data_IF_672565810438
#
_entry.id   IF_672565810438
#
_cell.length_a   1.000
_cell.length_b   1.000
_cell.length_c   1.000
_cell.angle_alpha   90.00
_cell.angle_beta   90.00
_cell.angle_gamma   90.00
#
_symmetry.space_group_name_H-M   'P 1'
#
loop_
_entity.id
_entity.type
_entity.pdbx_description
1 polymer ?
#
# COMPACT_ATOMS: atom_id res chain seq x y z
N UNK A 1 4.22 14.50 -15.30
CA UNK A 1 5.31 15.65 -13.98
C UNK A 1 6.18 16.50 -15.16
N UNK A 2 7.65 16.29 -15.56
CA UNK A 2 8.54 17.31 -16.26
C UNK A 2 7.98 18.02 -17.23
N UNK A 3 6.62 17.40 -18.19
CA UNK A 3 6.32 18.47 -19.31
C UNK A 3 5.68 19.46 -18.98
N UNK A 4 5.26 19.37 -17.41
CA UNK A 4 3.92 20.57 -16.96
C UNK A 4 5.27 21.41 -16.43
N UNK A 5 6.39 20.63 -16.24
CA UNK A 5 7.00 21.96 -15.31
C UNK A 5 8.09 22.27 -16.70
N UNK A 6 8.23 21.98 -17.42
CA UNK A 6 8.86 22.75 -18.52
C UNK A 6 7.93 23.30 -19.14
N UNK A 7 6.26 23.35 -19.38
CA UNK A 7 5.08 24.30 -19.45
C UNK A 7 4.82 25.04 -18.73
N UNK A 8 5.55 25.64 -17.96
CA UNK A 8 5.59 26.04 -16.61
C UNK A 8 4.36 26.50 -16.22
N UNK A 9 3.66 25.31 -15.71
CA UNK A 9 2.31 25.13 -14.91
C UNK A 9 2.50 25.15 -13.15
N UNK A 10 3.89 25.12 -12.60
CA UNK A 10 3.75 25.47 -11.43
C UNK A 10 4.55 26.84 -11.21
N UNK A 11 4.39 27.57 -12.51
CA UNK A 11 4.25 29.37 -12.11
C UNK A 11 3.16 30.12 -12.55
N UNK A 12 2.16 30.16 -11.45
CA UNK A 12 0.77 30.73 -11.74
C UNK A 12 1.27 32.43 -12.80
N UNK A 13 2.59 32.85 -12.06
CA UNK A 13 2.17 34.62 -13.08
C UNK A 13 3.27 34.81 -14.03
N UNK A 14 4.14 33.35 -14.27
CA UNK A 14 5.62 33.55 -15.15
C UNK A 14 5.52 32.70 -16.67
N UNK A 15 3.86 32.49 -16.54
CA UNK A 15 4.16 31.63 -17.48
C UNK A 15 5.07 31.84 -18.85
N UNK A 16 5.10 32.89 -19.19
CA UNK A 16 5.89 33.97 -20.56
C UNK A 16 7.52 33.08 -20.25
N UNK A 17 8.08 32.89 -19.59
CA UNK A 17 9.24 32.22 -19.02
C UNK A 17 9.18 30.99 -19.90
N UNK A 18 8.60 30.12 -20.40
CA UNK A 18 8.49 28.88 -20.90
C UNK A 18 7.89 28.72 -21.65
N UNK A 19 7.90 29.90 -22.59
CA UNK A 19 7.72 29.95 -24.31
C UNK A 19 8.33 30.86 -24.97
N UNK A 20 8.48 30.24 -25.98
CA UNK A 20 9.20 31.37 -26.86
C UNK A 20 8.35 32.05 -27.86
N UNK A 21 7.46 31.88 -27.85
CA UNK A 21 5.67 32.68 -28.32
C UNK A 21 5.41 33.48 -27.58
N UNK A 22 5.16 34.89 -28.03
CA UNK A 22 4.23 35.96 -26.81
C UNK A 22 2.75 35.27 -26.55
N UNK A 23 2.70 35.52 -25.54
CA UNK A 23 1.34 34.53 -25.00
C UNK A 23 0.02 35.74 -24.61
N UNK A 24 -0.80 35.53 -25.30
CA UNK A 24 -1.77 36.74 -25.26
C UNK A 24 -2.18 36.42 -23.80
N UNK A 25 -2.68 37.37 -22.86
CA UNK A 25 -3.44 36.70 -21.65
C UNK A 25 -4.99 36.29 -21.78
N UNK A 26 -5.55 34.85 -21.95
CA UNK A 26 -6.77 34.96 -21.32
C UNK A 26 -7.00 34.01 -20.50
N UNK A 27 -8.20 34.25 -19.81
CA UNK A 27 -8.70 34.17 -18.58
C UNK A 27 -8.78 32.89 -18.55
N UNK A 28 -9.30 31.77 -19.34
CA UNK A 28 -10.09 30.78 -19.67
C UNK A 28 -8.57 29.91 -19.97
N UNK A 29 -7.82 30.16 -20.61
CA UNK A 29 -6.52 29.59 -20.30
C UNK A 29 -6.04 29.24 -18.82
N UNK A 30 -6.18 30.28 -18.26
CA UNK A 30 -4.94 30.46 -17.12
C UNK A 30 -5.75 29.80 -16.07
N UNK A 31 -7.22 29.51 -16.28
CA UNK A 31 -7.75 28.75 -15.08
C UNK A 31 -8.06 27.22 -15.68
N UNK A 32 -7.84 27.08 -17.12
CA UNK A 32 -7.47 25.38 -17.24
C UNK A 32 -6.33 25.22 -16.82
N UNK A 33 -4.92 26.27 -17.08
CA UNK A 33 -3.56 25.23 -16.40
C UNK A 33 -3.72 25.52 -15.14
N UNK A 34 -4.59 26.29 -14.29
CA UNK A 34 -4.50 26.49 -13.04
C UNK A 34 -5.32 24.63 -12.43
N UNK A 35 -6.10 24.54 -13.20
CA UNK A 35 -7.62 23.11 -12.78
C UNK A 35 -5.92 22.18 -13.34
N UNK A 36 -5.37 21.85 -14.24
CA UNK A 36 -4.18 20.65 -14.95
C UNK A 36 -3.48 20.94 -13.63
N UNK A 37 -2.77 21.76 -13.18
CA UNK A 37 -1.67 22.08 -12.42
C UNK A 37 -1.97 21.55 -10.96
N UNK A 38 -3.68 21.89 -10.64
CA UNK A 38 -4.11 21.05 -9.63
C UNK A 38 -4.19 19.78 -9.12
N UNK A 39 -5.51 19.49 -10.43
CA UNK A 39 -5.27 17.92 -10.85
C UNK A 39 -3.70 17.02 -10.40
N UNK A 40 -2.70 17.86 -10.99
CA UNK A 40 -1.30 17.31 -11.28
C UNK A 40 -0.79 16.48 -9.85
N UNK A 41 -0.99 17.51 -8.98
CA UNK A 41 -1.07 17.95 -7.52
C UNK A 41 -1.52 16.94 -6.52
N UNK A 42 -2.41 16.18 -7.45
CA UNK A 42 -3.91 15.42 -6.41
C UNK A 42 -3.07 13.83 -7.32
N UNK A 43 -2.47 13.93 -8.36
CA UNK A 43 -2.60 12.55 -8.95
C UNK A 43 -1.47 12.51 -9.09
N UNK A 44 -0.58 13.02 -9.23
CA UNK A 44 0.97 12.73 -8.67
C UNK A 44 1.90 12.90 -7.32
N UNK A 45 1.79 12.73 -6.56
CA UNK A 45 1.80 11.90 -4.72
C UNK A 45 0.54 10.70 -4.95
N UNK A 46 -0.47 10.50 -5.05
CA UNK A 46 -1.17 9.61 -5.46
C UNK A 46 -0.65 8.16 -6.27
N UNK A 47 0.04 8.07 -6.97
CA UNK A 47 0.49 7.32 -7.80
C UNK A 47 1.79 6.71 -7.19
N UNK A 48 2.40 7.42 -6.29
CA UNK A 48 3.45 7.09 -5.92
C UNK A 48 3.54 6.11 -4.45
N UNK A 49 2.81 7.18 -3.96
CA UNK A 49 1.93 6.83 -1.95
C UNK A 49 1.84 5.61 -2.11
N UNK A 50 0.23 5.50 -3.00
CA UNK A 50 -0.62 3.95 -3.06
C UNK A 50 0.30 2.73 -2.98
N UNK A 51 1.62 2.81 -4.04
CA UNK A 51 2.30 2.31 -4.41
C UNK A 51 3.75 1.73 -3.58
N UNK A 52 3.96 2.33 -2.08
CA UNK A 52 4.70 2.71 -1.47
C UNK A 52 5.98 2.92 -1.83
N UNK A 53 6.08 4.04 -2.74
CA UNK A 53 7.21 4.89 -3.22
C UNK A 53 6.98 6.52 -2.46
N UNK A 54 8.35 6.86 -2.12
CA UNK A 54 8.34 8.68 -1.54
C UNK A 54 7.20 9.17 -2.41
N UNK A 55 6.62 9.73 -1.92
CA UNK A 55 5.77 11.15 -2.53
C UNK A 55 7.21 12.29 -3.49
N UNK A 56 6.49 12.48 -4.63
CA UNK A 56 6.99 13.93 -4.79
C UNK A 56 6.44 15.04 -4.05
N UNK A 57 7.65 15.51 -3.61
CA UNK A 57 7.50 17.18 -3.37
C UNK A 57 7.11 18.26 -4.45
N UNK A 58 6.74 19.08 -4.50
CA UNK A 58 6.31 20.51 -5.48
C UNK A 58 6.45 21.66 -4.66
N UNK A 59 7.64 22.09 -5.48
CA UNK A 59 7.92 23.71 -5.03
C UNK A 59 7.41 24.25 -5.94
N UNK A 60 6.50 25.44 -5.80
CA UNK A 60 5.45 26.08 -6.84
C UNK A 60 5.24 27.62 -6.40
N UNK A 61 5.00 28.29 -7.07
CA UNK A 61 5.02 29.61 -6.63
C UNK A 61 2.86 29.24 -6.48
N UNK A 62 2.07 28.72 -6.10
CA UNK A 62 0.92 28.95 -6.41
C UNK A 62 0.68 29.01 -4.48
N UNK A 63 1.49 28.27 -3.70
CA UNK A 63 1.90 28.37 -2.21
C UNK A 63 1.55 29.73 -1.64
N UNK A 64 2.00 30.38 -2.43
CA UNK A 64 2.51 31.82 -1.83
C UNK A 64 1.81 33.57 -2.33
N UNK A 65 1.22 32.80 -3.54
CA UNK A 65 0.53 34.19 -4.61
C UNK A 65 -1.06 33.98 -4.89
N UNK A 66 -1.92 33.09 -3.55
CA UNK A 66 -3.10 33.10 -3.97
C UNK A 66 -3.99 32.85 -2.62
N UNK A 67 -4.62 34.17 -2.78
CA UNK A 67 -5.77 34.40 -1.90
C UNK A 67 -6.93 33.45 -2.96
N UNK A 68 -6.73 31.84 -2.89
CA UNK A 68 -7.32 30.88 -3.40
C UNK A 68 -9.11 30.85 -3.37
N UNK A 69 -9.51 31.72 -2.69
CA UNK A 69 -10.66 31.88 -2.05
C UNK A 69 -11.81 33.20 -2.69
N UNK A 70 -11.68 33.35 -4.10
CA UNK A 70 -12.64 34.10 -4.69
C UNK A 70 -13.22 34.01 -6.16
N UNK A 71 -11.54 33.26 -7.16
CA UNK A 71 -11.53 33.46 -8.34
C UNK A 71 -12.01 31.40 -8.93
N UNK A 72 -11.15 30.58 -7.96
CA UNK A 72 -11.71 29.45 -7.85
C UNK A 72 -12.52 28.77 -7.12
N UNK A 73 -13.51 29.72 -6.50
CA UNK A 73 -14.67 29.04 -6.23
C UNK A 73 -15.93 28.73 -7.19
N UNK A 74 -15.59 29.60 -7.93
CA UNK A 74 -17.04 29.18 -9.19
C UNK A 74 -17.06 28.23 -9.55
N UNK A 75 -16.45 26.61 -9.24
CA UNK A 75 -16.63 25.33 -10.08
C UNK A 75 -16.31 23.99 -9.62
N UNK A 76 -14.94 24.05 -8.75
CA UNK A 76 -14.81 22.73 -8.29
C UNK A 76 -14.36 22.70 -6.96
N UNK A 77 -14.91 22.91 -5.64
CA UNK A 77 -14.30 22.92 -4.45
C UNK A 77 -14.13 21.54 -3.77
N UNK A 78 -14.07 20.11 -4.82
CA UNK A 78 -13.82 18.70 -4.46
C UNK A 78 -12.32 18.70 -4.77
N UNK A 79 -11.96 19.66 -6.30
CA UNK A 79 -10.51 19.45 -6.35
C UNK A 79 -9.80 20.47 -5.26
N UNK A 80 -10.10 21.34 -4.93
CA UNK A 80 -8.88 22.45 -3.63
C UNK A 80 -9.12 21.40 -2.23
N UNK A 81 -10.43 20.52 -1.85
CA UNK A 81 -10.24 19.92 -0.94
C UNK A 81 -9.02 18.61 -1.13
N UNK A 82 -9.35 17.89 -1.77
CA UNK A 82 -8.37 16.91 -2.42
C UNK A 82 -7.01 17.06 -2.57
N UNK A 83 -6.55 18.45 -2.56
CA UNK A 83 -5.04 18.92 -2.95
C UNK A 83 -5.08 19.07 -1.24
N UNK A 84 -5.73 19.54 -0.81
CA UNK A 84 -5.02 19.85 1.01
C UNK A 84 -5.06 18.06 1.58
N UNK A 85 -6.18 17.60 1.06
CA UNK A 85 -5.45 15.65 2.10
C UNK A 85 -4.53 15.02 1.19
N UNK A 86 -4.40 15.24 0.17
CA UNK A 86 -3.02 14.97 -0.81
C UNK A 86 -1.99 15.62 -0.03
N UNK A 87 -1.79 17.23 0.41
CA UNK A 87 -0.92 17.93 1.11
C UNK A 87 -0.84 17.05 2.22
N UNK A 88 -1.27 17.16 3.14
CA UNK A 88 -1.73 16.22 4.27
C UNK A 88 -0.75 15.21 4.39
N UNK A 89 -1.46 14.09 3.51
CA UNK A 89 -0.78 12.54 3.25
C UNK A 89 0.70 12.61 2.38
N UNK A 90 0.94 13.79 1.54
CA UNK A 90 2.19 14.10 1.61
C UNK A 90 3.28 14.70 2.47
N UNK A 91 3.42 15.51 3.16
CA UNK A 91 4.08 15.97 4.34
C UNK A 91 3.96 15.09 5.85
N UNK A 92 2.90 14.35 5.69
CA UNK A 92 3.05 12.97 6.79
C UNK A 92 3.88 11.83 6.48
N UNK A 93 3.76 11.59 5.13
CA UNK A 93 5.13 10.48 4.65
C UNK A 93 6.28 10.68 4.64
N UNK A 94 6.84 11.59 4.27
CA UNK A 94 8.02 12.39 4.44
C UNK A 94 8.24 12.61 5.85
N UNK A 95 7.08 13.11 6.86
CA UNK A 95 7.62 13.02 8.18
C UNK A 95 7.91 12.02 8.48
N UNK A 96 6.76 10.89 8.41
CA UNK A 96 6.74 9.62 9.06
C UNK A 96 8.43 9.14 8.71
N UNK A 97 8.59 9.25 6.98
CA UNK A 97 10.06 7.74 6.95
C UNK A 97 11.17 8.95 7.10
N UNK A 98 11.28 9.81 7.33
CA UNK A 98 12.36 10.50 8.07
C UNK A 98 12.49 10.15 9.26
N UNK A 99 11.53 10.04 10.25
CA UNK A 99 11.88 9.99 11.44
C UNK A 99 12.01 8.18 11.90
N UNK A 100 11.51 7.16 10.86
CA UNK A 100 11.63 5.79 10.88
C UNK A 100 13.05 5.86 10.20
N UNK A 101 13.68 6.65 9.25
CA UNK A 101 15.18 6.42 9.27
C UNK A 101 16.22 6.80 10.28
N UNK A 102 15.75 7.76 11.09
CA UNK A 102 16.83 8.08 12.22
C UNK A 102 16.79 7.47 13.46
N UNK A 103 16.00 6.37 13.78
CA UNK A 103 15.78 6.01 14.68
C UNK A 103 15.90 4.78 15.09
N UNK A 104 17.05 4.24 15.61
CA UNK A 104 17.08 2.77 15.96
C UNK A 104 16.37 1.49 16.25
N UNK A 105 16.35 0.59 15.73
CA UNK A 105 15.35 -0.70 16.21
C UNK A 105 14.94 -0.49 17.89
N UNK A 106 13.56 -0.25 17.75
CA UNK A 106 13.18 -0.57 19.37
C UNK A 106 12.99 0.28 20.16
N UNK A 107 14.02 1.59 19.48
CA UNK A 107 13.25 2.93 20.58
C UNK A 107 12.20 3.19 21.26
N UNK A 108 11.84 3.25 22.81
CA UNK A 108 10.78 3.74 23.04
C UNK A 108 10.82 4.93 22.64
N UNK A 109 11.39 6.02 22.31
CA UNK A 109 11.04 7.15 22.38
C UNK A 109 10.68 7.51 20.72
N UNK A 110 10.25 6.80 20.33
CA UNK A 110 10.42 6.71 18.42
C UNK A 110 8.73 7.59 18.18
N UNK A 111 9.00 9.05 17.49
CA UNK A 111 7.95 9.93 16.95
C UNK A 111 6.75 9.25 16.57
N UNK A 112 6.98 8.61 16.11
CA UNK A 112 5.48 7.75 15.06
C UNK A 112 4.36 7.95 15.80
N UNK A 113 4.21 7.47 17.03
CA UNK A 113 2.74 7.56 17.42
C UNK A 113 2.21 8.81 17.72
N UNK A 114 2.97 10.02 18.05
CA UNK A 114 2.56 11.65 18.02
C UNK A 114 2.79 11.82 16.67
N UNK A 115 3.16 12.22 15.26
CA UNK A 115 3.35 11.71 14.39
C UNK A 115 1.92 11.83 13.44
N UNK A 116 1.41 10.41 13.84
CA UNK A 116 0.42 9.75 13.23
C UNK A 116 -0.89 10.24 14.04
N UNK A 117 -0.48 10.70 15.09
CA UNK A 117 -1.66 11.61 15.76
C UNK A 117 -2.63 12.52 15.28
N UNK A 118 -0.97 13.45 15.05
CA UNK A 118 -1.47 14.75 14.83
C UNK A 118 -1.54 14.95 13.31
N UNK A 119 -1.37 13.94 12.56
CA UNK A 119 -1.82 13.98 11.20
C UNK A 119 -3.39 13.55 11.05
N UNK A 120 -3.74 12.40 12.06
CA UNK A 120 -5.10 12.00 11.86
C UNK A 120 -6.25 13.16 12.75
N UNK A 121 -5.40 13.84 13.52
CA UNK A 121 -6.00 14.87 13.97
C UNK A 121 -6.25 16.09 13.05
N UNK A 122 -5.54 16.47 11.83
CA UNK A 122 -5.59 16.82 11.07
C UNK A 122 -6.49 16.29 9.67
N UNK A 123 -6.68 15.46 9.41
CA UNK A 123 -7.32 14.79 8.37
C UNK A 123 -8.80 14.59 8.73
N UNK A 124 -8.85 14.62 10.43
CA UNK A 124 -10.79 14.66 10.60
C UNK A 124 -11.01 16.50 10.62
N UNK A 125 -10.00 17.01 10.96
CA UNK A 125 -10.40 18.73 10.71
C UNK A 125 -10.94 19.21 9.46
N UNK A 126 -10.16 18.35 8.67
CA UNK A 126 -10.24 18.49 6.62
C UNK A 126 -11.60 17.95 6.41
N UNK A 127 -11.94 16.54 7.00
CA UNK A 127 -13.41 15.54 6.46
C UNK A 127 -14.35 16.66 7.09
N UNK A 128 -14.23 17.37 8.45
CA UNK A 128 -15.49 18.23 8.90
C UNK A 128 -15.60 19.85 8.25
N UNK A 129 -14.66 19.98 7.50
CA UNK A 129 -14.35 21.73 6.91
C UNK A 129 -15.18 21.22 4.94
N UNK A 130 -14.41 20.15 4.70
CA UNK A 130 -15.24 19.75 3.52
C UNK A 130 -16.03 19.42 2.78
N UNK A 131 -16.72 18.99 3.89
CA UNK A 131 -18.25 18.39 3.93
C UNK A 131 -19.56 19.45 3.14
N UNK A 132 -20.35 19.18 2.33
CA UNK A 132 -20.43 17.82 1.53
C UNK A 132 -19.57 17.48 0.31
N UNK A 133 -17.80 18.44 -0.09
CA UNK A 133 -17.37 18.71 -1.33
C UNK A 133 -16.55 17.40 -1.44
N UNK A 134 -16.41 16.62 -0.16
CA UNK A 134 -15.20 15.18 -0.16
C UNK A 134 -16.32 14.35 0.33
N UNK A 135 -15.71 13.00 -0.72
CA UNK A 135 -16.92 12.06 -0.23
C UNK A 135 -16.16 11.16 0.92
N UNK A 136 -15.97 10.67 1.95
CA UNK A 136 -16.17 10.06 2.90
C UNK A 136 -14.84 8.68 2.48
N UNK A 137 -14.73 8.09 1.35
CA UNK A 137 -14.21 7.28 0.97
C UNK A 137 -12.08 8.26 0.74
N UNK A 138 -11.86 8.91 0.76
CA UNK A 138 -10.93 9.87 0.62
C UNK A 138 -10.30 9.85 2.10
N UNK A 139 -11.07 9.98 2.99
CA UNK A 139 -11.21 10.17 4.69
C UNK A 139 -10.22 8.33 4.98
N UNK A 140 -11.18 7.66 4.71
CA UNK A 140 -11.10 6.66 4.63
C UNK A 140 -9.94 5.81 4.50
N UNK A 141 -9.49 6.12 3.28
CA UNK A 141 -8.32 5.77 2.77
C UNK A 141 -7.34 6.16 3.21
N UNK A 142 -6.94 7.39 3.52
CA UNK A 142 -6.00 8.68 4.40
C UNK A 142 -5.55 8.04 5.90
N UNK A 143 -7.12 7.42 6.69
CA UNK A 143 -6.65 7.19 7.96
C UNK A 143 -5.87 6.08 7.79
N UNK A 144 -6.36 4.96 6.89
CA UNK A 144 -6.03 3.62 6.70
C UNK A 144 -4.81 3.53 6.22
N UNK A 145 -4.26 4.49 5.17
CA UNK A 145 -2.69 4.50 5.31
C UNK A 145 -1.82 4.89 6.38
N UNK A 146 -2.56 6.03 6.59
CA UNK A 146 -1.78 6.72 8.23
C UNK A 146 -1.12 5.63 9.51
N UNK A 147 -2.83 5.18 9.48
CA UNK A 147 -2.49 4.18 10.82
C UNK A 147 -2.19 2.56 10.40
N UNK A 148 -2.04 2.46 9.18
CA UNK A 148 -0.46 1.25 8.99
C UNK A 148 0.77 1.58 9.69
N UNK A 149 1.14 2.87 9.85
CA UNK A 149 2.38 2.79 10.35
C UNK A 149 2.30 2.17 11.61
N UNK A 150 1.90 2.06 12.79
CA UNK A 150 1.44 1.13 13.96
C UNK A 150 2.21 -0.15 13.48
N UNK A 151 2.28 -0.58 12.48
CA UNK A 151 3.31 -1.78 12.30
C UNK A 151 4.42 -1.86 12.45
N UNK A 152 4.87 -0.20 12.39
CA UNK A 152 6.02 -0.35 12.46
C UNK A 152 6.99 0.17 13.67
N UNK A 153 5.97 0.34 14.85
CA UNK A 153 6.26 0.21 16.14
C UNK A 153 6.29 -0.73 16.98
N UNK A 154 6.89 -0.69 17.83
CA UNK A 154 7.03 -1.78 19.06
C UNK A 154 6.07 -2.01 19.52
N UNK A 155 5.94 -3.09 20.14
CA UNK A 155 4.44 -3.81 20.88
C UNK A 155 4.90 -3.26 21.78
N UNK A 156 3.46 -2.55 22.77
CA UNK A 156 3.25 -2.27 23.51
C UNK A 156 1.32 -2.16 23.78
N UNK A 157 0.73 -2.41 25.16
CA UNK A 157 -0.32 -2.46 25.21
C UNK A 157 -0.98 -1.39 24.32
N UNK A 158 -0.39 -0.13 24.52
CA UNK A 158 -1.01 1.39 23.09
C UNK A 158 -0.98 0.84 22.04
N UNK A 159 0.05 0.38 21.62
CA UNK A 159 0.14 0.56 20.22
C UNK A 159 -1.10 -0.91 19.71
N UNK A 160 -0.92 -2.16 20.36
CA UNK A 160 -1.79 -2.90 20.20
C UNK A 160 -3.49 -2.37 20.06
N UNK A 161 -3.50 -1.61 20.80
CA UNK A 161 -5.01 -0.55 20.81
C UNK A 161 -5.49 0.11 19.57
N UNK A 162 -3.56 0.93 18.74
CA UNK A 162 -3.84 1.26 17.83
C UNK A 162 -4.00 0.66 16.69
N UNK A 163 -3.62 -0.64 16.84
CA UNK A 163 -3.78 -2.21 15.65
C UNK A 163 -5.09 -2.28 15.49
N UNK A 164 -5.72 -2.13 16.77
CA UNK A 164 -7.45 -2.51 16.73
C UNK A 164 -8.16 -1.46 15.40
N UNK A 165 -7.87 -0.31 16.12
CA UNK A 165 -8.42 1.19 15.39
C UNK A 165 -8.29 0.78 13.61
N UNK A 166 -6.90 0.51 13.79
CA UNK A 166 -6.24 0.23 12.40
C UNK A 166 -7.21 -0.60 11.35
N UNK A 167 -7.38 -1.89 12.18
CA UNK A 167 -8.18 -3.38 12.04
C UNK A 167 -9.59 -2.33 11.10
N UNK A 168 -10.16 -1.67 12.52
CA UNK A 168 -11.91 -1.25 12.25
C UNK A 168 -11.82 -0.02 11.02
N UNK A 169 -10.69 0.56 10.65
CA UNK A 169 -10.76 1.76 9.55
C UNK A 169 -10.62 0.68 8.54
N UNK A 170 -9.51 -0.31 8.11
CA UNK A 170 -9.89 -1.46 7.02
C UNK A 170 -11.17 -1.89 6.88
N UNK A 171 -11.32 -2.55 7.30
CA UNK A 171 -13.11 -3.22 7.65
C UNK A 171 -13.92 -1.81 6.72
N UNK A 172 -14.24 -0.71 7.51
CA UNK A 172 -14.74 0.52 6.93
C UNK A 172 -14.59 1.05 5.49
N UNK A 173 -13.00 0.83 5.50
CA UNK A 173 -12.77 1.02 3.93
C UNK A 173 -13.48 0.58 3.03
N UNK A 174 -13.09 -1.17 3.03
CA UNK A 174 -13.53 -2.08 2.14
C UNK A 174 -15.14 -2.22 2.48
N UNK A 175 -16.03 -1.87 3.35
CA UNK A 175 -17.35 -1.64 3.30
C UNK A 175 -17.91 -0.33 2.73
N UNK A 176 -17.09 0.59 2.70
CA UNK A 176 -18.09 2.01 1.49
C UNK A 176 -17.50 1.42 0.17
N UNK A 177 -16.79 0.41 -0.06
CA UNK A 177 -16.60 0.32 -1.75
C UNK A 177 -16.90 -0.37 -1.74
N UNK A 178 -17.50 -1.63 -0.78
CA UNK A 178 -18.40 -2.72 -1.07
C UNK A 178 -20.12 -2.15 -1.52
N UNK A 179 -20.50 -1.25 -0.61
CA UNK A 179 -21.66 -0.27 -0.92
C UNK A 179 -21.32 0.41 -1.51
N UNK A 180 -20.73 1.10 -2.34
CA UNK A 180 -20.38 1.85 -3.64
C UNK A 180 -20.50 1.19 -5.04
N UNK A 181 -20.03 -0.14 -5.01
CA UNK A 181 -20.17 -1.14 -5.85
C UNK A 181 -21.90 -1.96 -6.08
N UNK A 182 -22.19 -1.92 -4.95
CA UNK A 182 -23.48 -2.24 -4.90
C UNK A 182 -24.60 -1.32 -5.55
N UNK A 183 -24.79 -0.24 -5.30
CA UNK A 183 -24.94 0.91 -5.86
C UNK A 183 -24.57 1.02 -7.30
N UNK A 184 -23.30 1.50 -7.31
CA UNK A 184 -23.40 2.10 -9.26
C UNK A 184 -21.98 1.38 -9.85
N UNK A 185 -21.81 -0.03 -9.51
CA UNK A 185 -20.63 -1.03 -10.51
C UNK A 185 -19.15 -0.26 -10.10
N UNK A 186 -19.05 0.39 -8.95
CA UNK A 186 -17.62 1.25 -8.72
C UNK A 186 -16.40 0.45 -8.98
N UNK A 187 -16.71 -1.34 -8.47
CA UNK A 187 -15.50 -1.65 -9.01
C UNK A 187 -14.92 -1.53 -10.34
N UNK A 188 -15.72 -1.28 -11.20
CA UNK A 188 -15.48 -1.37 -12.54
C UNK A 188 -14.73 -0.07 -12.31
N UNK A 189 -14.80 0.71 -12.31
CA UNK A 189 -14.43 1.95 -11.90
C UNK A 189 -13.48 2.76 -11.28
N UNK A 190 -13.01 1.68 -10.21
CA UNK A 190 -12.03 2.56 -9.09
C UNK A 190 -10.67 2.63 -9.40
N UNK A 191 -10.37 3.77 -9.25
CA UNK A 191 -8.99 4.39 -9.25
C UNK A 191 -7.71 4.01 -8.66
N UNK A 192 -6.67 3.38 -9.31
CA UNK A 192 -5.48 2.77 -8.73
C UNK A 192 -5.11 2.84 -7.30
N UNK A 193 -5.27 4.03 -6.86
CA UNK A 193 -5.20 4.17 -5.17
C UNK A 193 -6.29 3.59 -4.20
N UNK A 194 -7.52 3.33 -4.79
CA UNK A 194 -8.53 2.86 -3.79
C UNK A 194 -8.12 0.89 -3.88
N UNK A 195 -7.69 0.67 -5.54
CA UNK A 195 -7.70 -0.40 -5.22
C UNK A 195 -5.98 -0.81 -4.92
N UNK A 196 -5.42 0.00 -4.53
CA UNK A 196 -3.89 -0.22 -3.85
C UNK A 196 -3.95 -0.83 -2.05
N UNK A 197 -5.70 0.60 -2.12
CA UNK A 197 -5.87 0.54 -0.58
C UNK A 197 -6.84 -0.56 -0.08
N UNK A 198 -7.49 -1.19 -1.26
CA UNK A 198 -8.08 -2.45 -0.85
C UNK A 198 -6.88 -3.18 -0.27
N UNK A 199 -5.92 -3.98 -0.97
CA UNK A 199 -4.69 -4.61 -0.82
C UNK A 199 -4.32 -4.56 0.34
N UNK A 200 -3.89 -3.33 0.92
CA UNK A 200 -3.40 -2.91 2.65
C UNK A 200 -4.81 -2.71 3.18
N UNK A 201 -5.95 -2.90 3.10
CA UNK A 201 -6.73 -3.34 3.84
C UNK A 201 -7.04 -4.71 3.83
N UNK A 202 -7.14 -5.42 3.17
CA UNK A 202 -7.28 -7.11 2.85
C UNK A 202 -6.01 -7.93 3.80
N UNK A 203 -4.75 -7.17 3.76
CA UNK A 203 -3.64 -7.82 4.31
C UNK A 203 -4.01 -7.15 6.18
N UNK A 204 -3.98 -5.87 5.76
CA UNK A 204 -4.22 -5.42 7.97
C UNK A 204 -5.31 -6.61 7.89
N UNK A 205 -6.38 -6.67 7.78
CA UNK A 205 -7.56 -7.47 8.05
C UNK A 205 -6.95 -8.92 8.61
N UNK A 206 -6.01 -9.44 7.58
CA UNK A 206 -5.52 -11.22 7.67
C UNK A 206 -4.35 -10.69 8.91
N UNK A 207 -3.50 -9.76 8.75
CA UNK A 207 -2.56 -9.72 10.00
C UNK A 207 -2.78 -9.66 11.62
N UNK A 208 -4.16 -9.26 11.60
CA UNK A 208 -4.84 -9.07 12.59
C UNK A 208 -5.47 -9.78 12.90
N UNK A 209 -6.30 -10.73 12.10
CA UNK A 209 -6.91 -11.87 12.51
C UNK A 209 -6.05 -12.88 12.76
N UNK A 210 -5.10 -12.88 12.29
CA UNK A 210 -3.68 -13.98 12.75
C UNK A 210 -2.86 -13.53 13.95
N UNK A 211 -2.74 -12.23 14.41
CA UNK A 211 -2.53 -12.33 15.88
C UNK A 211 -2.85 -13.04 16.98
N UNK A 212 -1.98 -13.83 17.69
CA UNK A 212 -2.04 -14.29 18.82
C UNK A 212 -2.71 -13.16 19.75
N UNK A 213 -1.93 -12.13 19.93
CA UNK A 213 -2.24 -10.79 20.91
C UNK A 213 -3.39 -10.20 20.69
N UNK A 214 -4.12 -10.26 19.07
CA UNK A 214 -4.96 -9.35 18.90
C UNK A 214 -6.79 -10.12 18.52
N UNK A 215 -6.15 -11.27 18.17
CA UNK A 215 -7.56 -11.97 17.38
C UNK A 215 -8.77 -12.58 18.30
N UNK A 216 -8.27 -12.29 19.54
CA UNK A 216 -9.47 -12.72 20.49
C UNK A 216 -10.27 -10.96 21.17
N UNK A 217 -9.56 -9.98 20.73
CA UNK A 217 -9.90 -8.58 21.07
C UNK A 217 -10.49 -8.08 19.61
N UNK A 218 -10.63 -8.61 18.46
CA UNK A 218 -11.25 -8.08 17.65
C UNK A 218 -12.59 -8.93 16.86
N UNK A 219 -13.45 -8.08 16.17
CA UNK A 219 -14.62 -8.93 15.26
C UNK A 219 -14.14 -9.78 14.18
N UNK A 220 -13.56 -10.99 14.37
CA UNK A 220 -13.50 -12.02 13.53
C UNK A 220 -13.87 -11.92 12.16
N UNK A 221 -15.39 -12.47 12.50
CA UNK A 221 -16.66 -12.40 11.53
C UNK A 221 -16.44 -11.01 10.97
N UNK A 222 -16.75 -9.87 11.35
CA UNK A 222 -16.83 -8.56 10.33
C UNK A 222 -15.27 -8.91 9.67
N UNK A 223 -14.56 -9.09 10.06
CA UNK A 223 -12.63 -9.01 9.49
C UNK A 223 -12.95 -10.06 8.01
N UNK A 224 -13.30 -11.58 8.71
CA UNK A 224 -13.64 -12.04 7.39
C UNK A 224 -14.70 -11.79 6.33
N UNK A 225 -15.38 -11.54 6.45
CA UNK A 225 -16.54 -10.63 5.22
C UNK A 225 -15.96 -9.28 4.78
N UNK A 226 -15.14 -8.53 5.22
CA UNK A 226 -14.31 -7.61 4.64
C UNK A 226 -13.24 -7.64 3.64
N UNK A 227 -12.53 -8.80 4.14
CA UNK A 227 -11.63 -10.24 3.46
C UNK A 227 -12.02 -10.10 2.20
N UNK A 228 -12.94 -11.26 2.64
CA UNK A 228 -13.99 -11.68 1.20
C UNK A 228 -14.47 -10.34 0.25
N UNK A 229 -15.00 -9.47 1.27
CA UNK A 229 -15.52 -8.66 0.07
C UNK A 229 -14.17 -7.95 -0.91
N UNK A 230 -13.42 -7.42 -0.35
CA UNK A 230 -12.34 -7.22 -0.95
C UNK A 230 -11.92 -8.03 -2.10
N UNK A 231 -11.52 -9.23 -1.95
CA UNK A 231 -11.47 -10.46 -3.12
C UNK A 231 -12.66 -10.38 -4.11
N UNK A 232 -14.22 -10.24 -3.89
CA UNK A 232 -15.11 -9.90 -4.86
C UNK A 232 -14.86 -8.85 -5.54
N UNK A 233 -14.25 -7.49 -4.81
CA UNK A 233 -14.03 -6.19 -6.01
C UNK A 233 -13.06 -6.55 -6.85
N UNK A 234 -11.87 -7.43 -6.34
CA UNK A 234 -10.64 -7.48 -7.05
C UNK A 234 -11.15 -8.53 -8.32
N UNK A 235 -11.97 -9.52 -8.19
CA UNK A 235 -12.48 -10.01 -9.11
C UNK A 235 -13.12 -9.41 -10.13
N UNK A 236 -13.91 -8.95 -9.88
CA UNK A 236 -15.32 -7.99 -10.80
C UNK A 236 -14.28 -6.90 -11.32
N UNK A 237 -13.10 -6.60 -11.28
CA UNK A 237 -12.19 -6.21 -12.30
C UNK A 237 -11.14 -6.45 -12.97
N UNK A 238 -11.66 -8.12 -13.00
CA UNK A 238 -10.69 -9.21 -13.86
C UNK A 238 -11.14 -8.13 -15.39
N UNK A 239 -10.38 -7.64 -15.86
CA UNK A 239 -10.31 -7.83 -17.57
C UNK A 239 -9.81 -9.19 -18.73
N UNK A 240 -8.74 -9.54 -17.84
CA UNK A 240 -8.20 -11.07 -18.73
C UNK A 240 -7.52 -12.04 -17.65
N UNK A 241 -7.52 -12.83 -17.76
CA UNK A 241 -7.23 -14.12 -17.70
C UNK A 241 -5.37 -13.79 -16.84
N UNK A 242 -5.23 -14.51 -15.41
CA UNK A 242 -4.34 -13.79 -15.01
C UNK A 242 -3.78 -12.39 -15.06
N UNK A 243 -4.28 -11.63 -15.41
CA UNK A 243 -4.08 -9.84 -14.99
C UNK A 243 -4.04 -10.02 -13.94
N UNK A 244 -3.23 -8.43 -13.31
CA UNK A 244 -3.01 -8.07 -11.85
C UNK A 244 -4.02 -8.29 -10.73
N UNK A 245 -5.55 -8.34 -11.35
CA UNK A 245 -6.76 -8.24 -10.26
C UNK A 245 -6.88 -9.84 -9.89
N UNK A 246 -6.46 -10.52 -10.65
CA UNK A 246 -6.98 -11.79 -10.58
C UNK A 246 -5.63 -13.06 -10.15
N UNK A 247 -4.60 -12.47 -10.32
CA UNK A 247 -3.67 -12.61 -9.10
C UNK A 247 -3.68 -12.00 -8.35
N UNK A 248 -4.01 -11.23 -7.58
CA UNK A 248 -4.35 -10.82 -6.45
C UNK A 248 -5.38 -11.28 -6.24
N UNK A 249 -6.26 -11.49 -6.41
CA UNK A 249 -7.76 -12.17 -5.46
C UNK A 249 -7.29 -13.28 -5.48
N UNK A 250 -6.33 -14.11 -6.39
CA UNK A 250 -5.89 -15.60 -6.26
C UNK A 250 -4.48 -15.69 -4.76
N UNK A 251 -4.08 -14.85 -4.81
CA UNK A 251 -2.92 -14.67 -3.66
C UNK A 251 -4.02 -14.75 -2.16
N UNK A 252 -4.61 -13.31 -2.04
CA UNK A 252 -5.45 -13.31 -0.87
C UNK A 252 -6.51 -14.23 -0.82
N UNK A 253 -7.01 -15.38 -1.19
CA UNK A 253 -7.58 -16.35 -1.42
C UNK A 253 -6.57 -17.11 -0.54
N UNK A 254 -5.23 -17.49 -1.28
CA UNK A 254 -4.59 -18.63 -1.02
C UNK A 254 -3.99 -18.02 0.69
N UNK A 255 -3.54 -16.69 0.98
CA UNK A 255 -3.40 -16.57 1.92
C UNK A 255 -4.42 -16.58 3.34
N UNK A 256 -5.36 -16.54 3.09
CA UNK A 256 -6.60 -16.60 3.92
C UNK A 256 -6.57 -18.42 4.30
N UNK A 257 -6.19 -18.85 3.57
CA UNK A 257 -6.37 -20.23 3.52
C UNK A 257 -5.41 -21.06 4.27
N UNK A 258 -3.99 -20.62 4.23
CA UNK A 258 -3.39 -21.44 4.73
C UNK A 258 -2.96 -20.85 6.21
N UNK A 259 -2.94 -21.89 7.05
CA UNK A 259 -2.58 -21.90 8.54
C UNK A 259 -0.75 -21.47 8.80
N UNK A 260 0.01 -21.95 7.64
CA UNK A 260 1.26 -21.57 8.09
C UNK A 260 1.49 -20.69 7.87
N UNK A 261 1.20 -19.44 7.03
CA UNK A 261 1.51 -18.07 6.72
C UNK A 261 1.83 -17.40 8.32
N UNK A 262 2.71 -16.51 8.59
CA UNK A 262 3.50 -16.21 9.35
C UNK A 262 3.92 -17.19 10.62
N UNK A 263 4.24 -18.35 10.33
CA UNK A 263 4.79 -19.59 11.01
C UNK A 263 6.12 -19.19 10.77
N UNK A 264 7.11 -18.69 12.17
CA UNK A 264 8.74 -18.59 12.08
C UNK A 264 8.86 -20.52 12.26
N UNK A 265 10.57 -20.54 12.10
CA UNK A 265 11.05 -21.85 11.92
C UNK A 265 10.93 -22.53 13.38
N UNK A 266 10.66 -21.24 14.87
CA UNK A 266 10.49 -21.93 15.76
C UNK A 266 8.99 -22.50 16.02
N UNK A 267 8.40 -22.32 14.53
CA UNK A 267 6.66 -22.70 15.46
C UNK A 267 5.78 -21.48 15.71
N UNK A 268 7.02 -20.54 16.49
CA UNK A 268 5.85 -19.21 16.97
C UNK A 268 5.14 -18.91 15.63
N UNK A 269 4.08 -18.15 15.79
CA UNK A 269 2.96 -17.23 14.80
C UNK A 269 3.36 -15.39 15.26
N UNK A 270 3.67 -15.29 14.18
CA UNK A 270 4.12 -13.54 14.13
C UNK A 270 3.50 -12.98 12.69
N UNK A 271 2.44 -12.29 12.83
CA UNK A 271 1.65 -11.81 12.01
C UNK A 271 1.39 -10.23 12.00
N UNK A 272 2.33 -9.56 13.25
CA UNK A 272 2.12 -8.14 13.42
C UNK A 272 3.50 -8.08 12.72
N UNK A 273 4.84 -8.49 12.52
CA UNK A 273 6.07 -7.85 12.50
C UNK A 273 5.98 -7.72 11.42
N UNK A 274 6.27 -6.19 10.31
CA UNK A 274 6.92 -5.95 9.07
C UNK A 274 8.07 -5.60 8.75
N UNK A 275 8.39 -6.35 8.12
CA UNK A 275 10.50 -6.27 8.07
C UNK A 275 10.61 -5.06 6.67
N UNK A 276 9.89 -5.15 5.64
CA UNK A 276 9.99 -4.62 4.56
C UNK A 276 9.55 -2.92 5.25
N UNK A 277 10.43 -2.30 5.12
CA UNK A 277 10.22 -0.71 5.72
C UNK A 277 11.07 0.62 4.84
N UNK A 278 11.11 -0.09 3.97
CA UNK A 278 11.76 0.75 2.18
C UNK A 278 10.78 1.43 1.46
N UNK A 279 9.38 0.32 2.02
CA UNK A 279 8.26 1.07 1.11
C UNK A 279 7.21 1.63 1.54
N UNK A 280 7.62 2.15 2.44
CA UNK A 280 6.46 3.24 3.84
C UNK A 280 5.51 1.95 4.52
N UNK A 281 4.23 2.88 3.91
CA UNK A 281 2.96 1.88 4.38
C UNK A 281 2.32 0.38 3.70
N UNK A 282 3.07 0.58 2.53
CA UNK A 282 2.83 -0.60 1.86
C UNK A 282 3.92 -1.98 1.91
N UNK A 283 4.94 -1.58 2.51
CA UNK A 283 6.00 -2.67 3.18
C UNK A 283 4.74 -3.59 3.95
N UNK A 284 3.81 -3.17 4.17
CA UNK A 284 2.75 -4.17 5.33
C UNK A 284 2.30 -5.65 4.04
N UNK A 285 1.91 -4.91 2.90
CA UNK A 285 1.50 -5.89 1.60
C UNK A 285 2.89 -6.43 1.31
N UNK A 286 3.94 -5.84 0.56
CA UNK A 286 4.76 -6.25 0.15
C UNK A 286 5.80 -7.06 0.95
N UNK A 287 5.77 -7.08 2.44
CA UNK A 287 6.51 -8.18 3.19
C UNK A 287 5.71 -9.60 3.48
N UNK A 288 3.96 -9.35 3.12
CA UNK A 288 2.84 -10.44 2.92
C UNK A 288 2.71 -11.33 2.04
N UNK A 289 3.36 -10.55 0.76
CA UNK A 289 3.64 -11.02 -0.59
C UNK A 289 4.85 -11.75 -0.44
N UNK A 290 5.67 -11.66 0.32
CA UNK A 290 7.13 -12.56 0.73
C UNK A 290 6.43 -13.51 1.22
N UNK A 291 5.77 -13.45 2.41
CA UNK A 291 5.55 -14.37 3.44
C UNK A 291 4.73 -15.13 2.41
N UNK A 292 3.57 -14.61 1.69
CA UNK A 292 3.44 -15.99 0.41
C UNK A 292 4.12 -16.64 -0.38
N UNK A 293 4.75 -16.06 -0.77
CA UNK A 293 5.77 -17.03 -1.92
C UNK A 293 6.41 -17.71 -1.32
N UNK A 294 6.96 -17.61 0.39
CA UNK A 294 8.04 -18.72 0.86
C UNK A 294 6.82 -19.90 1.06
N UNK A 295 5.75 -19.39 1.66
CA UNK A 295 4.64 -20.36 2.20
C UNK A 295 4.54 -21.64 0.83
N UNK A 296 3.22 -20.66 -0.25
CA UNK A 296 2.87 -21.47 -1.39
C UNK A 296 4.08 -21.69 -2.66
N UNK A 297 4.82 -21.18 -2.20
CA UNK A 297 5.85 -21.72 -3.18
C UNK A 297 7.55 -22.13 -2.78
N UNK A 298 7.86 -22.35 -1.75
CA UNK A 298 8.69 -22.59 -1.67
C UNK A 298 10.23 -21.63 -1.87
N UNK A 299 9.94 -20.74 -2.07
CA UNK A 299 10.82 -19.48 -2.14
C UNK A 299 11.28 -19.01 -0.74
N UNK A 300 12.66 -18.43 -1.09
CA UNK A 300 13.93 -18.00 0.09
C UNK A 300 12.88 -16.34 0.61
N UNK A 301 12.61 -16.45 1.38
CA UNK A 301 12.31 -15.31 1.82
C UNK A 301 13.57 -14.44 2.81
N UNK A 302 14.01 -13.41 1.85
CA UNK A 302 15.56 -12.94 2.44
C UNK A 302 15.50 -11.78 3.76
N UNK A 303 14.30 -11.82 4.61
CA UNK A 303 14.17 -11.24 5.55
C UNK A 303 14.03 -11.75 6.80
N UNK A 304 13.99 -13.32 7.08
CA UNK A 304 13.50 -13.55 7.58
C UNK A 304 15.02 -14.55 8.66
N UNK A 305 16.15 -14.72 7.65
CA UNK A 305 17.31 -15.03 8.44
C UNK A 305 17.92 -13.89 9.18
N UNK A 306 17.46 -12.99 9.23
CA UNK A 306 17.61 -11.80 10.55
C UNK A 306 17.73 -12.02 12.13
N UNK A 307 16.36 -12.95 11.89
CA UNK A 307 15.97 -13.37 13.49
C UNK A 307 16.90 -14.32 14.08
N UNK A 308 17.56 -15.60 12.70
CA UNK A 308 18.91 -16.10 13.58
C UNK A 308 20.16 -16.00 13.79
N UNK A 309 20.64 -14.74 13.88
CA UNK A 309 21.41 -14.32 14.58
C UNK A 309 21.52 -13.58 16.29
N UNK A 310 21.79 -14.27 16.79
CA UNK A 310 22.02 -13.92 18.28
C UNK A 310 22.98 -13.54 18.40
N UNK A 311 23.57 -13.07 19.89
CA UNK A 311 24.21 -12.41 20.09
C UNK A 311 25.49 -13.13 20.11
N UNK A 312 25.86 -14.85 19.97
CA UNK A 312 26.57 -15.50 19.91
C UNK A 312 26.53 -16.15 18.25
N UNK A 313 27.62 -15.72 17.93
CA UNK A 313 28.06 -16.31 16.18
C UNK A 313 28.69 -17.40 16.71
N UNK A 314 27.88 -18.66 16.57
CA UNK A 314 28.16 -19.73 15.88
C UNK A 314 27.84 -19.97 14.86
N UNK A 315 28.22 -20.01 13.42
CA UNK A 315 28.11 -20.67 12.12
C UNK A 315 27.55 -21.92 12.05
N UNK A 316 26.63 -22.49 12.16
CA UNK A 316 26.04 -23.37 11.63
C UNK A 316 25.40 -23.51 10.85
N UNK A 317 25.87 -23.53 9.52
CA UNK A 317 25.24 -23.81 8.69
C UNK A 317 23.81 -25.27 8.39
N UNK A 318 22.99 -25.01 9.36
CA UNK A 318 21.82 -26.06 8.77
C UNK A 318 21.24 -26.32 7.31
N UNK A 319 21.78 -27.34 6.78
CA UNK A 319 21.47 -27.81 5.89
C UNK A 319 20.26 -28.37 5.74
N UNK A 320 18.89 -27.57 5.50
CA UNK A 320 17.36 -28.34 5.48
C UNK A 320 17.70 -28.80 4.59
N UNK A 321 17.92 -30.32 4.45
CA UNK A 321 17.22 -31.69 3.78
C UNK A 321 16.01 -31.31 3.79
N UNK A 322 14.90 -30.78 2.58
CA UNK A 322 13.83 -31.57 2.66
C UNK A 322 13.21 -32.77 2.68
N UNK A 323 12.75 -33.22 2.97
CA UNK A 323 12.80 -34.70 2.72
C UNK A 323 10.85 -34.89 1.76
N UNK A 324 11.06 -35.13 0.51
CA UNK A 324 10.28 -34.70 -0.14
C UNK A 324 9.38 -36.15 0.03
N UNK A 325 8.62 -36.45 1.14
CA UNK A 325 7.60 -37.56 0.75
C UNK A 325 6.04 -37.50 0.95
N UNK A 326 5.64 -36.78 0.29
CA UNK A 326 3.90 -36.82 0.19
C UNK A 326 3.48 -38.40 0.27
N UNK A 327 2.50 -38.32 1.06
CA UNK A 327 1.51 -38.92 1.65
C UNK A 327 0.40 -38.53 2.13
N UNK A 328 -0.95 -39.39 1.55
CA UNK A 328 -1.69 -38.75 2.07
C UNK A 328 -2.66 -40.36 2.73
N UNK A 329 -3.64 -39.49 4.24
CA UNK A 329 -3.87 -40.47 4.82
C UNK A 329 -5.25 -39.27 4.95
N UNK A 330 -6.74 -40.08 5.18
CA UNK A 330 -7.34 -39.59 5.61
C UNK A 330 -7.80 -39.33 7.13
N UNK A 331 -8.93 -38.34 7.56
CA UNK A 331 -9.65 -38.54 8.50
C UNK A 331 -10.91 -37.50 8.76
N UNK A 332 -11.54 -38.45 8.44
CA UNK A 332 -13.25 -37.74 8.57
C UNK A 332 -13.23 -37.09 10.64
N UNK A 333 -13.97 -36.10 9.96
CA UNK A 333 -15.22 -35.67 10.97
C UNK A 333 -16.25 -34.33 10.78
N UNK A 334 -17.06 -34.79 10.72
CA UNK A 334 -17.89 -33.91 10.53
C UNK A 334 -18.67 -33.03 11.01
N UNK A 335 -19.93 -31.87 10.18
CA UNK A 335 -20.66 -31.40 10.83
C UNK A 335 -20.17 -29.43 10.63
N UNK A 336 -20.49 -28.50 9.80
CA UNK A 336 -21.82 -28.23 9.81
C UNK A 336 -21.83 -27.46 8.26
N UNK A 337 -22.52 -28.00 6.99
CA UNK A 337 -22.51 -27.31 5.52
C UNK A 337 -23.41 -26.45 5.74
N UNK A 338 -22.49 -25.02 5.31
CA UNK A 338 -23.04 -23.55 4.55
C UNK A 338 -22.72 -24.26 3.47
N UNK A 339 -23.30 -24.26 2.34
CA UNK A 339 -22.92 -24.19 0.81
C UNK A 339 -22.73 -23.33 0.50
N UNK A 340 -21.75 -22.43 0.58
CA UNK A 340 -21.47 -21.53 -0.42
C UNK A 340 -20.84 -22.24 -2.12
N UNK A 341 -21.42 -21.62 -3.26
CA UNK A 341 -20.46 -21.61 -4.59
C UNK A 341 -19.58 -22.52 -4.55
N UNK A 342 -18.75 -24.05 -4.63
CA UNK A 342 -17.98 -24.62 -5.01
C UNK A 342 -17.24 -23.95 -6.65
N UNK A 343 -15.91 -23.27 -5.47
CA UNK A 343 -14.61 -22.74 -6.27
C UNK A 343 -14.29 -23.91 -6.85
N UNK A 344 -14.42 -23.88 -8.45
CA UNK A 344 -13.53 -24.53 -9.08
C UNK A 344 -12.21 -24.14 -9.00
N UNK A 345 -11.51 -24.90 -7.91
CA UNK A 345 -10.11 -25.16 -7.89
C UNK A 345 -9.20 -25.41 -9.50
N UNK A 346 -9.96 -25.37 -9.96
CA UNK A 346 -9.32 -25.76 -11.43
C UNK A 346 -9.58 -25.34 -12.66
N UNK A 347 -10.10 -23.48 -11.73
CA UNK A 347 -10.44 -22.17 -12.81
C UNK A 347 -9.30 -21.65 -13.17
N UNK A 348 -7.88 -21.76 -12.13
CA UNK A 348 -6.53 -21.29 -12.51
C UNK A 348 -5.75 -21.99 -12.76
N UNK A 349 -5.26 -21.89 -14.09
CA UNK A 349 -3.76 -22.88 -14.20
C UNK A 349 -2.88 -22.19 -14.05
N UNK A 350 -1.35 -23.25 -13.35
CA UNK A 350 -0.47 -22.64 -13.04
C UNK A 350 0.45 -21.31 -13.47
N UNK A 351 0.63 -20.18 -12.53
CA UNK A 351 1.06 -18.76 -13.04
C UNK A 351 2.00 -18.89 -13.45
N UNK A 352 1.72 -18.83 -15.01
CA UNK A 352 2.74 -19.16 -15.80
C UNK A 352 3.31 -17.72 -16.43
N UNK A 353 2.55 -16.75 -16.00
CA UNK A 353 3.39 -15.55 -16.43
C UNK A 353 3.63 -14.69 -15.41
N UNK A 354 4.16 -14.90 -13.98
CA UNK A 354 4.86 -14.44 -12.78
C UNK A 354 5.31 -12.93 -12.85
N UNK A 355 6.43 -13.00 -14.61
CA UNK A 355 7.37 -11.27 -14.43
C UNK A 355 6.49 -10.70 -14.68
N UNK A 356 5.19 -10.08 -15.33
CA UNK A 356 4.31 -9.32 -15.36
C UNK A 356 3.80 -8.83 -14.34
N UNK A 357 3.03 -9.79 -13.43
CA UNK A 357 2.83 -9.27 -11.89
C UNK A 357 4.07 -8.54 -10.97
N UNK A 358 4.78 -9.22 -10.83
CA UNK A 358 6.05 -8.36 -9.94
C UNK A 358 6.37 -6.85 -10.77
N UNK A 359 6.27 -7.11 -11.76
CA UNK A 359 7.00 -5.44 -12.39
C UNK A 359 5.76 -4.87 -12.36
N UNK A 360 4.58 -4.76 -12.30
CA UNK A 360 3.22 -4.33 -12.62
C UNK A 360 3.46 -3.74 -10.56
N UNK A 361 3.77 -4.43 -9.73
CA UNK A 361 3.92 -4.15 -8.31
C UNK A 361 5.36 -3.39 -8.37
N UNK A 362 5.80 -2.83 -9.63
CA UNK A 362 7.27 -2.15 -8.84
C UNK A 362 8.38 -3.14 -8.11
N UNK A 363 8.03 -4.19 -8.45
CA UNK A 363 9.45 -5.28 -8.49
C UNK A 363 9.99 -5.25 -9.28
N UNK A 364 11.64 -4.80 -9.58
CA UNK A 364 12.32 -4.87 -11.10
C UNK A 364 12.63 -6.22 -11.15
N UNK A 365 12.60 -6.81 -12.07
CA UNK A 365 13.06 -8.62 -12.70
C UNK A 365 14.50 -8.76 -12.47
N UNK A 366 15.13 -9.47 -12.11
CA UNK A 366 16.89 -9.84 -12.14
C UNK A 366 16.99 -9.45 -14.08
N UNK A 367 18.18 -9.14 -13.75
CA UNK A 367 19.48 -8.47 -14.95
C UNK A 367 18.94 -7.21 -15.98
N UNK A 368 18.21 -6.12 -15.21
CA UNK A 368 18.19 -4.79 -15.84
C UNK A 368 18.62 -3.91 -15.29
N UNK A 369 19.32 -3.58 -13.79
CA UNK A 369 20.02 -2.86 -13.33
C UNK A 369 21.24 -2.60 -13.65
N UNK A 370 22.10 -3.20 -14.06
CA UNK A 370 23.64 -2.62 -14.53
C UNK A 370 23.33 -3.00 -15.93
N UNK A 371 23.89 -1.37 -16.57
CA UNK A 371 24.37 -1.28 -17.39
C UNK A 371 25.52 -2.17 -17.70
N UNK A 372 25.33 -3.01 -19.16
CA UNK A 372 26.41 -4.04 -19.20
C UNK A 372 27.74 -3.91 -19.39
N UNK A 373 28.11 -2.67 -19.36
CA UNK A 373 29.34 -1.11 -19.11
C UNK A 373 29.86 -1.71 -17.44
N UNK A 374 28.77 -1.34 -16.57
CA UNK A 374 29.05 -0.98 -15.25
C UNK A 374 29.44 -2.43 -14.86
N UNK A 375 28.79 -3.69 -15.25
CA UNK A 375 29.21 -5.35 -14.89
C UNK A 375 30.38 -5.63 -15.57
N UNK A 376 30.64 -4.89 -16.90
CA UNK A 376 32.13 -5.61 -16.99
C UNK A 376 33.06 -4.64 -16.01
N UNK A 377 33.16 -3.25 -15.77
CA UNK A 377 33.94 -2.93 -14.81
C UNK A 377 34.13 -2.71 -13.40
N UNK A 378 32.90 -3.97 -12.95
CA UNK A 378 33.52 -4.61 -11.63
C UNK A 378 34.11 -5.81 -12.05
N UNK A 379 33.03 -6.50 -12.79
CA UNK A 379 34.10 -8.49 -12.89
C UNK A 379 35.75 -7.87 -13.20
N UNK A 380 36.25 -6.95 -14.24
CA UNK A 380 37.70 -6.22 -13.94
C UNK A 380 38.00 -6.12 -12.93
N UNK A 381 37.24 -5.40 -12.06
CA UNK A 381 38.23 -5.06 -10.79
C UNK A 381 37.98 -5.97 -9.84
N UNK A 382 37.46 -7.03 -9.67
CA UNK A 382 37.17 -8.65 -8.97
C UNK A 382 38.26 -9.17 -9.97
N UNK A 383 38.79 -9.32 -11.19
CA UNK A 383 39.48 -9.88 -11.71
C UNK A 383 40.99 -9.78 -11.76
N UNK A 384 41.01 -9.01 -11.03
CA UNK A 384 42.23 -8.20 -10.22
C UNK A 384 43.93 -8.65 -11.47
N UNK A 385 43.85 -8.46 -12.69
CA UNK A 385 44.96 -8.46 -13.46
C UNK A 385 45.75 -6.72 -13.16
#
# INVERSE_FOLDING_TARGET
MQLCLQNGLHMHSKRQDFSQAFLVKDANQEMSRARLWAWFKVVCPCVNIYCGLPPHLFDDSWVQELHWGDEFVSGDLSIYWMQRLETVMTSSLNTLTSARYDGEHGDPANPLTAIIKHFDDEVIKLKKQSHPHLAAIWFLCTRLHLGAYHFFISRSNSNLTHLIEVYHQACAFVDIVETRDQQDDYALYISEQYYRTLMLGAITILRVCRSTELAANVDLLMGERSYFAAIRILKKRVLRNNDLNAQMATILSQLWQSQRVFRQPGGSLDSLTVRIRSRGEMGIVYDCLWHWRQELRGELNPYQEECSRGPDGSNSVASLTFDGTIHPSLGQNTTTTQTFPELDENSFPNMIDDDGFFSEWNWSMDNLFVPPAIQQHLNDMESGV
#
